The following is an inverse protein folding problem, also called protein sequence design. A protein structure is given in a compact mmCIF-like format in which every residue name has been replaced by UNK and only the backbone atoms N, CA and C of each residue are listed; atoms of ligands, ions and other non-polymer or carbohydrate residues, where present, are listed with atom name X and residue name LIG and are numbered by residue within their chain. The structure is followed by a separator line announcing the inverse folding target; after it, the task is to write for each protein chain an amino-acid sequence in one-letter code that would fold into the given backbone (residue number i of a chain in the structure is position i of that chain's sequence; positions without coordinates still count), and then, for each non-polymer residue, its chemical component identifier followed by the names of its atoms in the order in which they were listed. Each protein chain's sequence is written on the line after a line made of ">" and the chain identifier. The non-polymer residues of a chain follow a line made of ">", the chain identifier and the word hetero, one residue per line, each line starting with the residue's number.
data_IF_220759301827
#
_entry.id   IF_220759301827
#
_cell.length_a   1.000
_cell.length_b   1.000
_cell.length_c   1.000
_cell.angle_alpha   90.00
_cell.angle_beta   90.00
_cell.angle_gamma   90.00
#
_symmetry.space_group_name_H-M   'P 1'
#
loop_
_entity.id
_entity.type
_entity.pdbx_description
1 polymer ?
#
# COMPACT_ATOMS: atom_id res chain seq x y z
N UNK A 1 20.03 6.69 24.56
CA UNK A 1 18.79 7.40 24.00
C UNK A 1 18.08 6.44 24.24
N UNK A 2 16.83 7.10 24.85
CA UNK A 2 15.94 5.66 25.30
C UNK A 2 14.81 6.40 24.00
N UNK A 3 14.21 4.66 23.43
CA UNK A 3 13.10 4.68 22.48
C UNK A 3 11.98 4.89 23.07
N UNK A 4 10.76 5.61 22.78
CA UNK A 4 9.37 5.85 23.41
C UNK A 4 8.79 5.26 22.19
N UNK A 5 7.86 4.33 22.66
CA UNK A 5 6.27 3.67 21.98
C UNK A 5 5.02 4.06 22.86
N UNK A 6 4.31 4.76 21.72
CA UNK A 6 2.78 4.97 21.83
C UNK A 6 1.86 4.16 21.52
N UNK A 7 1.16 3.86 22.32
CA UNK A 7 -0.54 3.03 21.80
C UNK A 7 -1.67 3.76 22.30
N UNK A 8 -2.29 4.35 21.35
CA UNK A 8 -3.74 4.95 21.71
C UNK A 8 -4.90 4.41 21.40
N UNK A 9 -6.08 4.67 21.78
CA UNK A 9 -7.19 3.84 21.30
C UNK A 9 -8.11 5.57 20.23
N UNK A 10 -8.36 5.23 18.91
CA UNK A 10 -8.87 6.14 18.27
C UNK A 10 -10.38 5.98 17.76
N UNK A 11 -11.16 6.86 18.03
CA UNK A 11 -12.21 7.32 17.86
C UNK A 11 -12.77 8.23 16.89
N UNK A 12 -13.03 7.79 15.75
CA UNK A 12 -13.47 8.57 14.08
C UNK A 12 -14.92 9.22 14.41
N UNK A 13 -15.41 10.00 14.09
CA UNK A 13 -16.28 10.15 13.24
C UNK A 13 -16.50 9.66 12.40
N UNK A 14 -18.41 9.41 11.88
CA UNK A 14 -18.61 8.92 10.96
C UNK A 14 -17.66 9.52 9.08
N UNK A 15 -17.93 9.86 9.38
CA UNK A 15 -17.07 11.15 8.03
C UNK A 15 -15.06 10.78 7.70
N UNK A 16 -14.59 10.73 9.04
CA UNK A 16 -13.11 10.08 9.21
C UNK A 16 -13.66 8.85 9.12
N UNK A 17 -14.52 7.73 9.40
CA UNK A 17 -14.08 6.36 8.84
C UNK A 17 -14.44 6.24 7.59
N UNK A 18 -15.04 6.95 6.85
CA UNK A 18 -15.60 7.11 5.56
C UNK A 18 -14.28 7.34 4.84
N UNK A 19 -13.46 8.21 4.99
CA UNK A 19 -12.46 8.62 4.49
C UNK A 19 -11.09 7.62 4.73
N UNK A 20 -10.98 6.74 5.59
CA UNK A 20 -10.26 6.10 5.94
C UNK A 20 -10.09 4.64 5.37
N UNK A 21 -11.74 4.20 5.40
CA UNK A 21 -11.96 3.43 4.41
C UNK A 21 -11.47 3.21 2.96
N UNK A 22 -11.84 4.29 2.86
CA UNK A 22 -11.67 4.80 1.13
C UNK A 22 -10.30 4.89 0.82
N UNK A 23 -9.82 5.60 1.90
CA UNK A 23 -7.63 5.94 2.13
C UNK A 23 -7.31 4.24 1.54
N UNK A 24 -7.69 4.04 2.66
CA UNK A 24 -6.78 2.29 3.60
C UNK A 24 -7.17 1.07 1.96
N UNK A 25 -8.82 1.07 1.43
CA UNK A 25 -9.11 0.43 0.43
C UNK A 25 -8.34 1.01 -1.18
N UNK A 26 -7.90 2.01 -1.38
CA UNK A 26 -7.07 2.32 -2.61
C UNK A 26 -5.79 2.09 -2.31
N UNK A 27 -5.04 2.30 -1.22
CA UNK A 27 -4.00 1.90 -1.21
C UNK A 27 -4.10 0.66 -1.02
N UNK A 28 -4.46 -0.33 -0.21
CA UNK A 28 -4.79 -1.41 -0.30
C UNK A 28 -4.38 -2.60 -1.87
N UNK A 29 -5.40 -1.47 -2.93
CA UNK A 29 -5.57 -2.12 -4.14
C UNK A 29 -4.45 -1.96 -5.22
N UNK A 30 -3.84 -0.54 -4.45
CA UNK A 30 -2.60 -0.34 -5.23
C UNK A 30 -1.39 -1.28 -5.73
N UNK A 31 -1.05 -1.21 -3.89
CA UNK A 31 0.12 -2.08 -3.36
C UNK A 31 -0.33 -3.82 -3.67
N UNK A 32 -1.52 -4.24 -4.09
CA UNK A 32 -1.88 -5.60 -4.16
C UNK A 32 -1.63 -5.83 -6.11
N UNK A 33 -1.97 -4.62 -6.71
CA UNK A 33 -1.45 -4.57 -8.26
C UNK A 33 0.15 -5.03 -8.26
N UNK A 34 1.03 -3.78 -7.58
CA UNK A 34 2.41 -3.81 -8.39
C UNK A 34 2.69 -5.35 -7.36
N UNK A 35 1.99 -5.60 -6.35
CA UNK A 35 2.80 -7.16 -5.70
C UNK A 35 2.80 -7.49 -7.05
N UNK A 36 1.04 -8.17 -7.27
CA UNK A 36 1.16 -8.94 -8.43
C UNK A 36 2.25 -8.80 -9.67
N UNK A 37 2.04 -7.75 -10.31
CA UNK A 37 3.29 -7.47 -11.46
C UNK A 37 4.76 -7.76 -11.20
N UNK A 38 4.98 -7.56 -9.80
CA UNK A 38 6.55 -8.00 -9.64
C UNK A 38 6.68 -9.41 -9.16
N UNK A 39 5.87 -10.30 -8.37
CA UNK A 39 5.45 -11.36 -8.55
C UNK A 39 5.78 -11.96 -9.87
N UNK A 40 4.72 -11.65 -10.48
CA UNK A 40 4.55 -12.09 -12.39
C UNK A 40 5.98 -11.98 -13.04
N UNK A 41 6.55 -10.67 -12.88
CA UNK A 41 7.72 -10.68 -13.64
C UNK A 41 9.06 -11.46 -13.21
N UNK A 42 8.91 -11.95 -11.83
CA UNK A 42 9.69 -12.59 -11.08
C UNK A 42 9.97 -14.08 -11.08
N UNK A 43 8.18 -14.81 -11.31
CA UNK A 43 8.30 -16.10 -11.86
C UNK A 43 8.48 -16.51 -13.05
N UNK A 44 7.99 -15.61 -14.02
CA UNK A 44 7.91 -15.74 -15.59
C UNK A 44 9.23 -15.59 -16.20
N UNK A 45 9.85 -14.33 -15.71
CA UNK A 45 11.19 -13.92 -16.47
C UNK A 45 12.22 -13.76 -16.00
N UNK A 46 12.10 -13.83 -14.01
CA UNK A 46 13.02 -13.99 -13.33
C UNK A 46 13.96 -12.07 -13.64
N UNK A 47 12.96 -11.42 -13.67
CA UNK A 47 12.94 -9.27 -13.99
C UNK A 47 12.49 -9.05 -12.41
N UNK A 48 13.07 -8.45 -11.88
CA UNK A 48 12.94 -7.21 -10.93
C UNK A 48 12.19 -5.98 -11.40
N UNK A 49 11.13 -6.13 -10.74
CA UNK A 49 10.47 -4.89 -11.46
C UNK A 49 10.32 -4.25 -9.82
N UNK A 50 10.82 -2.47 -10.08
CA UNK A 50 11.22 -2.04 -9.09
C UNK A 50 9.85 -0.23 -8.80
N UNK A 51 9.76 0.48 -8.01
CA UNK A 51 9.10 1.80 -7.75
C UNK A 51 8.45 2.32 -9.25
N UNK A 52 9.87 2.56 -10.02
CA UNK A 52 9.61 3.32 -10.93
C UNK A 52 8.65 2.71 -12.06
N UNK A 53 8.66 1.49 -12.19
CA UNK A 53 7.85 0.41 -13.44
C UNK A 53 6.44 0.61 -12.81
N UNK A 54 6.37 0.16 -11.29
CA UNK A 54 5.07 -0.10 -10.84
C UNK A 54 4.38 1.15 -11.43
N UNK A 55 5.07 2.51 -10.67
CA UNK A 55 4.40 3.99 -10.88
C UNK A 55 3.49 3.75 -11.99
N UNK A 56 4.80 3.70 -13.21
CA UNK A 56 4.31 3.85 -14.50
C UNK A 56 3.11 3.23 -15.31
N UNK A 57 2.90 1.68 -14.17
CA UNK A 57 1.52 1.51 -14.64
C UNK A 57 0.13 2.07 -14.08
N UNK A 58 0.20 3.21 -13.24
CA UNK A 58 -1.00 3.85 -12.61
C UNK A 58 -1.11 5.07 -14.01
N UNK A 59 -0.64 5.18 -14.47
CA UNK A 59 -0.82 6.53 -15.23
C UNK A 59 -0.41 6.00 -16.81
#
# INVERSE_FOLDING_TARGET
>A
MTQKAFKYRFYPTPEQETLLRRTMGCTRLVYNRALAARTEAWYERQERVGYAETSTMLT
#
